data_IF_751555428472
#
_entry.id   IF_751555428472
#
_cell.length_a   1.000
_cell.length_b   1.000
_cell.length_c   1.000
_cell.angle_alpha   90.00
_cell.angle_beta   90.00
_cell.angle_gamma   90.00
#
_symmetry.space_group_name_H-M   'P 1'
#
loop_
_entity.id
_entity.type
_entity.pdbx_description
1 polymer ?
#
# COMPACT_ATOMS: atom_id res chain seq x y z
N UNK A 1 -21.93 7.23 16.25
CA UNK A 1 -20.87 7.35 16.76
C UNK A 1 -19.75 6.41 15.91
N UNK A 2 -18.51 7.53 15.32
CA UNK A 2 -17.37 6.93 14.80
C UNK A 2 -16.33 6.24 15.68
N UNK A 3 -16.66 4.68 15.51
CA UNK A 3 -15.52 3.77 15.88
C UNK A 3 -13.90 4.20 15.83
N UNK A 4 -13.58 4.93 16.68
CA UNK A 4 -11.93 5.39 16.04
C UNK A 4 -11.05 4.17 16.35
N UNK A 5 -10.73 3.38 15.41
CA UNK A 5 -9.86 2.45 14.90
C UNK A 5 -8.72 3.10 15.02
N UNK A 6 -8.11 2.52 16.19
CA UNK A 6 -6.52 2.58 16.37
C UNK A 6 -5.70 1.96 14.83
N UNK A 7 -4.66 2.89 14.19
CA UNK A 7 -4.40 3.13 12.95
C UNK A 7 -2.68 2.91 13.46
N UNK A 8 -1.77 2.12 13.73
CA UNK A 8 -0.18 2.04 13.38
C UNK A 8 0.17 2.12 12.12
N UNK A 9 1.02 3.11 12.22
CA UNK A 9 2.06 3.60 11.00
C UNK A 9 3.19 2.50 11.26
N UNK A 10 3.98 1.78 10.48
CA UNK A 10 5.26 1.26 10.43
C UNK A 10 5.62 1.21 9.11
N UNK A 11 7.01 1.16 8.72
CA UNK A 11 7.74 0.84 7.78
C UNK A 11 7.79 -0.24 7.20
N UNK A 12 7.81 -0.55 5.92
CA UNK A 12 7.74 -2.35 5.48
C UNK A 12 8.58 -2.17 3.95
N UNK A 13 8.62 -3.57 3.66
CA UNK A 13 9.34 -3.49 2.54
C UNK A 13 7.96 -4.26 1.46
N UNK A 14 7.49 -3.82 0.30
CA UNK A 14 6.87 -4.42 -0.73
C UNK A 14 8.13 -5.44 -1.14
N UNK A 15 7.37 -6.51 -1.51
CA UNK A 15 8.17 -7.56 -1.93
C UNK A 15 7.18 -7.93 -3.44
N UNK A 16 6.15 -7.63 -3.94
CA UNK A 16 5.29 -8.20 -4.71
C UNK A 16 3.95 -7.61 -5.13
N UNK A 17 4.03 -6.70 -6.42
CA UNK A 17 2.73 -6.51 -6.95
C UNK A 17 1.68 -7.41 -7.45
N UNK A 18 0.58 -7.47 -7.22
CA UNK A 18 -0.75 -8.18 -7.38
C UNK A 18 -1.17 -7.52 -8.49
N UNK A 19 -1.95 -8.64 -9.68
CA UNK A 19 -2.65 -7.70 -10.93
C UNK A 19 -3.56 -7.07 -10.47
N UNK A 20 -4.54 -7.03 -9.62
CA UNK A 20 -5.19 -6.34 -8.75
C UNK A 20 -4.83 -5.18 -8.22
N UNK A 21 -3.98 -4.81 -8.26
CA UNK A 21 -3.41 -3.45 -7.68
C UNK A 21 -3.07 -3.94 -6.04
N UNK A 22 -3.28 -4.51 -5.23
CA UNK A 22 -2.76 -4.95 -4.45
C UNK A 22 -1.09 -5.37 -4.49
N UNK A 23 -0.65 -4.90 -2.96
CA UNK A 23 0.52 -5.90 -2.94
C UNK A 23 0.67 -6.50 -1.59
N UNK A 24 1.90 -7.23 -1.91
CA UNK A 24 2.59 -7.99 -0.56
C UNK A 24 3.31 -7.24 -0.04
N UNK A 25 3.46 -7.07 1.47
CA UNK A 25 4.16 -6.22 2.38
C UNK A 25 4.52 -6.92 3.10
N UNK A 26 5.96 -7.27 3.45
CA UNK A 26 6.71 -8.18 4.10
C UNK A 26 6.82 -6.76 5.36
N UNK A 27 6.29 -6.90 6.78
CA UNK A 27 6.10 -6.07 7.97
C UNK A 27 8.10 -6.91 9.09
N UNK A 28 8.24 -5.87 9.45
CA UNK A 28 10.00 -6.02 10.25
C UNK A 28 9.52 -7.42 11.02
N UNK A 29 8.12 -7.96 11.32
CA UNK A 29 8.18 -9.29 12.17
C UNK A 29 7.89 -10.06 11.33
N UNK A 30 8.41 -10.26 10.44
CA UNK A 30 8.93 -11.31 8.98
C UNK A 30 7.06 -11.72 8.49
N UNK A 31 6.06 -11.18 9.14
CA UNK A 31 4.77 -11.08 8.40
C UNK A 31 4.31 -10.95 6.85
N UNK A 32 3.87 -11.67 6.28
CA UNK A 32 3.55 -10.93 5.09
C UNK A 32 1.94 -10.37 4.84
N UNK A 33 1.63 -9.18 4.70
CA UNK A 33 0.39 -8.48 4.74
C UNK A 33 -0.10 -8.15 3.02
N UNK A 34 -1.25 -8.02 3.02
CA UNK A 34 -2.24 -7.67 1.98
C UNK A 34 -2.44 -5.86 2.08
N UNK A 35 -1.58 -5.50 1.08
CA UNK A 35 -1.74 -3.77 1.11
C UNK A 35 -2.11 -3.00 -0.19
N UNK A 36 -3.22 -2.34 -0.46
CA UNK A 36 -3.19 -1.34 -1.02
C UNK A 36 -2.91 -0.25 -1.20
N UNK A 37 -2.52 0.77 -2.42
CA UNK A 37 -1.86 1.85 -2.20
C UNK A 37 -2.79 2.92 -1.90
N UNK A 38 -2.75 3.51 -1.37
CA UNK A 38 -3.76 5.35 -1.18
C UNK A 38 -4.08 5.24 -2.71
N UNK A 39 -5.55 6.08 -2.85
CA UNK A 39 -5.97 7.06 -3.55
C UNK A 39 -5.07 8.26 -4.28
N UNK A 40 -4.16 8.63 -3.28
CA UNK A 40 -3.63 9.87 -3.40
C UNK A 40 -2.34 9.45 -4.37
N UNK A 41 -1.59 8.65 -4.27
CA UNK A 41 -0.21 8.07 -4.54
C UNK A 41 -0.96 6.75 -5.84
N UNK A 42 -1.77 6.20 -5.61
CA UNK A 42 -2.43 5.74 -6.74
C UNK A 42 -2.86 6.79 -7.95
N UNK A 43 -3.45 7.72 -8.15
CA UNK A 43 -3.52 8.80 -8.84
C UNK A 43 -2.55 9.91 -9.39
N UNK A 44 -1.21 10.00 -8.11
CA UNK A 44 -0.03 10.34 -8.82
C UNK A 44 0.60 8.99 -9.36
N UNK A 45 1.08 8.95 -9.19
CA UNK A 45 1.92 7.31 -10.32
C UNK A 45 0.88 7.07 -11.64
N UNK A 46 -0.43 6.98 -11.62
CA UNK A 46 -0.67 7.05 -13.30
C UNK A 46 -0.43 8.27 -13.70
N UNK A 47 -0.51 9.28 -12.93
CA UNK A 47 -0.05 10.90 -14.00
C UNK A 47 1.64 10.82 -14.28
N UNK A 48 2.36 10.40 -13.69
CA UNK A 48 3.56 10.47 -14.07
C UNK A 48 3.63 9.14 -15.03
N UNK A 49 3.56 8.21 -15.52
CA UNK A 49 3.58 7.04 -16.35
C UNK A 49 2.53 7.52 -18.17
N UNK A 50 1.50 8.25 -17.66
CA UNK A 50 0.85 9.03 -18.96
C UNK A 50 1.87 10.39 -19.46
N UNK A 51 2.64 10.35 -18.79
CA UNK A 51 3.78 11.30 -19.45
C UNK A 51 4.72 11.12 -20.14
N UNK A 52 5.15 9.57 -20.62
CA UNK A 52 5.97 9.26 -21.28
C UNK A 52 5.53 8.36 -22.40
#
# INVERSE_FOLDING_TARGET
MKEQKEKWIHESLITESLPTGMFRIRLDNEDLVRGSVSGRIRRSFYMATARR
#
